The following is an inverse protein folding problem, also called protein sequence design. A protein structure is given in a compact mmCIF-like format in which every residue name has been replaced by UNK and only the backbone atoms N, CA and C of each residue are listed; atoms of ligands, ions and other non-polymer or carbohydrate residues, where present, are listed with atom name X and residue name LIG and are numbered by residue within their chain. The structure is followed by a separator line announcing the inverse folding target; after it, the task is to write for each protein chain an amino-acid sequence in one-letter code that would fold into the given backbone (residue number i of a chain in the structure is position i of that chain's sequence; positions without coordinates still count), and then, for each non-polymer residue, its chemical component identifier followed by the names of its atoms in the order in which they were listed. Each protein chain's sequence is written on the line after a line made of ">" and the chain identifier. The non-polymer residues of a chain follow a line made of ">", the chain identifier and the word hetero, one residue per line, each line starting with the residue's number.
data_IF_838182319123
#
_entry.id   IF_838182319123
#
_cell.length_a   1.000
_cell.length_b   1.000
_cell.length_c   1.000
_cell.angle_alpha   90.00
_cell.angle_beta   90.00
_cell.angle_gamma   90.00
#
_symmetry.space_group_name_H-M   'P 1'
#
loop_
_entity.id
_entity.type
_entity.pdbx_description
1 polymer ?
#
# COMPACT_ATOMS: atom_id res chain seq x y z
N UNK A 1 -9.14 -10.03 8.07
CA UNK A 1 -8.51 -8.63 7.46
C UNK A 1 -9.29 -7.81 7.88
N UNK A 2 -9.19 -6.58 8.69
CA UNK A 2 -9.91 -5.01 8.56
C UNK A 2 -9.59 -4.41 7.36
N UNK A 3 -10.39 -3.95 6.19
CA UNK A 3 -10.10 -2.68 5.25
C UNK A 3 -9.22 -1.42 6.32
N UNK A 4 -8.37 -0.76 5.96
CA UNK A 4 -7.20 0.05 6.53
C UNK A 4 -7.40 1.08 5.58
N UNK A 5 -7.09 2.25 5.84
CA UNK A 5 -6.82 3.60 5.01
C UNK A 5 -5.25 3.87 4.62
N UNK A 6 -4.98 3.87 3.64
CA UNK A 6 -3.50 3.75 3.49
C UNK A 6 -3.40 5.04 2.78
N UNK A 7 -1.58 5.75 3.14
CA UNK A 7 -1.18 6.79 2.34
C UNK A 7 0.11 6.34 1.05
N UNK A 8 -0.72 7.47 0.31
CA UNK A 8 0.08 6.65 -1.55
C UNK A 8 1.84 7.47 -0.91
N UNK A 9 2.63 6.89 -1.22
CA UNK A 9 4.02 7.56 -0.51
C UNK A 9 4.83 7.69 -1.83
N UNK A 10 5.07 6.86 -3.04
CA UNK A 10 5.69 6.49 -3.75
C UNK A 10 4.85 6.28 -5.43
N UNK A 11 4.99 6.81 -6.26
CA UNK A 11 4.07 6.35 -7.45
C UNK A 11 5.06 6.62 -8.66
N UNK A 12 5.36 5.33 -9.48
CA UNK A 12 6.10 5.37 -10.44
C UNK A 12 4.77 4.87 -12.13
N UNK A 13 5.11 5.30 -12.93
CA UNK A 13 4.96 4.54 -14.38
C UNK A 13 5.08 3.26 -14.68
N UNK A 14 4.75 2.21 -14.43
CA UNK A 14 5.12 1.18 -15.39
C UNK A 14 5.62 0.93 -16.35
N UNK A 15 6.74 0.60 -16.36
CA UNK A 15 7.59 0.75 -17.74
C UNK A 15 6.87 -0.24 -18.84
N UNK A 16 5.78 -0.44 -19.15
CA UNK A 16 5.00 -2.27 -20.32
C UNK A 16 4.21 -1.03 -20.64
N UNK A 17 4.13 -0.87 -22.21
CA UNK A 17 3.27 -0.37 -23.18
C UNK A 17 2.00 -1.12 -22.64
N UNK A 18 1.64 -2.23 -22.28
CA UNK A 18 1.13 -2.84 -22.09
C UNK A 18 -0.11 -2.64 -20.65
N UNK A 19 0.70 -2.04 -20.17
CA UNK A 19 0.04 -1.86 -18.81
C UNK A 19 -0.73 -0.64 -19.01
N UNK A 20 -1.36 0.54 -20.18
CA UNK A 20 -2.13 1.27 -20.58
C UNK A 20 -2.01 2.01 -19.49
N UNK A 21 -1.29 2.55 -18.95
CA UNK A 21 -0.84 4.00 -17.99
C UNK A 21 -0.99 3.41 -16.63
N UNK A 22 -1.26 2.24 -16.31
CA UNK A 22 -1.21 2.04 -14.71
C UNK A 22 0.41 2.58 -14.18
N UNK A 23 0.30 2.47 -13.01
CA UNK A 23 1.35 3.14 -12.26
C UNK A 23 1.52 2.30 -10.97
N UNK A 24 2.79 1.94 -10.31
CA UNK A 24 2.82 1.35 -9.38
C UNK A 24 3.54 2.24 -8.61
N UNK A 25 2.28 1.83 -7.63
CA UNK A 25 2.32 2.83 -6.01
C UNK A 25 3.17 1.80 -5.24
N UNK A 26 3.84 2.87 -4.32
CA UNK A 26 4.37 2.32 -2.63
C UNK A 26 2.74 2.96 -1.52
N UNK A 27 2.10 2.46 -0.91
CA UNK A 27 1.62 2.81 0.24
C UNK A 27 1.67 2.27 1.78
N UNK A 28 2.06 3.23 2.72
CA UNK A 28 1.84 3.11 3.90
C UNK A 28 1.06 3.10 4.66
N UNK A 29 0.61 2.20 5.66
CA UNK A 29 -0.67 1.69 6.19
C UNK A 29 -0.90 2.59 7.24
N UNK A 30 -2.26 3.19 8.03
CA UNK A 30 -2.40 4.28 8.51
C UNK A 30 -3.26 3.15 9.53
N UNK A 31 -3.11 3.30 11.30
CA UNK A 31 -3.20 3.16 12.09
C UNK A 31 -3.69 3.71 13.34
N UNK A 32 -4.63 3.05 14.05
CA UNK A 32 -4.97 4.00 15.36
C UNK A 32 -4.06 3.42 16.65
N UNK A 33 -3.59 2.03 16.13
CA UNK A 33 -2.25 2.19 17.63
C UNK A 33 -1.27 2.71 17.04
N UNK A 34 -0.84 3.01 18.33
CA UNK A 34 0.31 3.72 18.49
C UNK A 34 1.68 2.85 17.95
N UNK A 35 3.11 3.17 17.26
CA UNK A 35 3.58 1.83 16.73
C UNK A 35 5.27 1.63 18.23
N UNK A 36 5.30 0.92 17.96
CA UNK A 36 6.25 0.48 18.95
C UNK A 36 7.72 1.26 18.97
N UNK A 37 8.27 2.00 17.94
CA UNK A 37 8.98 2.62 17.96
C UNK A 37 8.33 4.08 17.19
N UNK A 38 8.32 5.17 17.90
CA UNK A 38 7.55 6.47 17.07
C UNK A 38 8.30 7.24 15.99
N UNK A 39 9.92 6.89 16.20
CA UNK A 39 10.65 7.88 14.71
C UNK A 39 10.47 6.84 13.66
N UNK A 40 9.53 5.30 13.70
CA UNK A 40 9.19 4.85 12.22
C UNK A 40 7.94 5.39 11.59
N UNK A 41 6.97 6.31 12.56
CA UNK A 41 5.72 6.96 11.77
C UNK A 41 5.35 8.60 11.95
N UNK A 42 4.90 8.92 11.64
CA UNK A 42 4.34 10.22 11.22
C UNK A 42 2.39 10.04 11.64
N UNK A 43 2.99 10.74 13.20
CA UNK A 43 1.01 10.82 13.55
C UNK A 43 0.35 11.72 12.86
N UNK A 44 -0.64 11.62 12.74
CA UNK A 44 -1.73 12.66 11.66
C UNK A 44 -2.51 13.59 12.53
N UNK A 45 -1.92 15.09 11.66
CA UNK A 45 -2.79 15.82 12.95
C UNK A 45 -4.08 16.10 12.48
N UNK A 46 -4.57 16.31 13.73
CA UNK A 46 -6.38 16.41 13.71
C UNK A 46 -7.28 16.92 12.23
N UNK A 47 -6.69 18.35 11.71
CA UNK A 47 -7.25 19.32 10.93
C UNK A 47 -6.92 18.15 9.29
N UNK A 48 -5.69 17.61 9.31
CA UNK A 48 -5.59 17.17 7.71
C UNK A 48 -6.42 15.40 8.34
N UNK A 49 -6.74 15.10 9.12
CA UNK A 49 -8.05 14.21 9.72
C UNK A 49 -9.46 14.29 9.09
N UNK A 50 -10.01 15.72 9.76
CA UNK A 50 -11.48 16.65 9.11
C UNK A 50 -10.74 16.53 7.23
N UNK A 51 -10.04 16.83 7.08
CA UNK A 51 -9.82 17.34 5.61
C UNK A 51 -10.03 16.38 5.07
N UNK A 52 -9.78 15.13 5.31
CA UNK A 52 -9.57 13.85 4.26
C UNK A 52 -11.02 12.97 5.08
N UNK A 53 -11.87 13.53 5.74
CA UNK A 53 -12.90 13.02 6.57
C UNK A 53 -12.79 11.57 7.09
N UNK A 54 -11.82 11.69 7.58
CA UNK A 54 -11.03 10.58 8.88
C UNK A 54 -11.81 10.71 9.75
N UNK A 55 -12.02 9.54 10.94
CA UNK A 55 -12.21 10.18 12.65
C UNK A 55 -11.26 10.61 13.14
N UNK A 56 -11.83 11.29 14.36
CA UNK A 56 -11.21 12.01 15.09
C UNK A 56 -10.03 11.23 15.94
N UNK A 57 -10.25 10.19 16.25
CA UNK A 57 -9.04 9.09 17.31
C UNK A 57 -7.76 9.89 16.56
N UNK A 58 -6.44 9.11 17.22
CA UNK A 58 -5.07 9.01 17.20
C UNK A 58 -4.75 8.59 15.94
N UNK A 59 -4.19 8.45 14.95
CA UNK A 59 -3.35 7.56 13.93
C UNK A 59 -2.52 8.01 13.44
N UNK A 60 -2.13 6.94 12.85
CA UNK A 60 -0.10 6.60 12.46
C UNK A 60 -0.22 6.35 11.19
N UNK A 61 0.82 7.22 10.11
CA UNK A 61 1.23 6.73 8.77
C UNK A 61 2.39 5.68 9.09
N UNK A 62 2.58 4.59 9.30
CA UNK A 62 3.64 3.98 9.53
C UNK A 62 4.74 3.51 8.04
N UNK A 63 5.85 4.01 8.43
CA UNK A 63 6.91 4.48 7.02
C UNK A 63 7.77 3.08 7.00
N UNK A 64 7.71 2.66 7.78
CA UNK A 64 8.90 0.97 7.92
C UNK A 64 8.40 -0.21 7.34
N UNK A 65 6.84 -0.05 7.07
CA UNK A 65 6.79 -1.00 6.53
C UNK A 65 5.56 -0.56 5.00
N UNK A 66 5.96 -0.52 3.82
CA UNK A 66 4.86 -0.44 2.71
C UNK A 66 4.45 -1.33 2.03
N UNK A 67 3.62 -1.28 1.44
CA UNK A 67 2.86 -1.98 0.72
C UNK A 67 3.04 -1.81 -0.78
N UNK A 68 3.41 -2.68 -2.22
CA UNK A 68 3.81 -2.02 -3.37
C UNK A 68 3.13 -2.66 -3.97
N UNK A 69 2.07 -2.11 -5.19
CA UNK A 69 1.21 -2.45 -5.99
C UNK A 69 0.27 -1.91 -7.19
N UNK A 70 -0.07 -2.35 -8.20
CA UNK A 70 -0.04 -1.99 -9.34
C UNK A 70 -1.64 -1.50 -9.60
N UNK A 71 -1.49 -0.04 -9.51
CA UNK A 71 -2.96 1.01 -9.36
C UNK A 71 -3.48 0.72 -10.60
N UNK A 72 -4.59 0.99 -10.46
CA UNK A 72 -5.93 0.14 -9.07
C UNK A 72 -5.55 -1.26 -8.91
N UNK A 73 -5.01 -1.46 -7.83
CA UNK A 73 -5.17 -2.92 -7.33
C UNK A 73 -6.45 -3.39 -6.84
N UNK A 74 -6.25 -4.85 -7.03
CA UNK A 74 -7.21 -5.86 -6.56
C UNK A 74 -7.59 -5.71 -4.89
N UNK A 75 -6.97 -5.42 -4.46
CA UNK A 75 -6.88 -5.13 -2.82
C UNK A 75 -7.33 -3.63 -2.65
N UNK A 76 -7.73 -2.74 -3.31
CA UNK A 76 -9.00 -1.37 -3.07
C UNK A 76 -9.65 -1.70 -2.79
N UNK A 77 -10.45 -1.20 -1.55
CA UNK A 77 -11.82 -1.66 -1.44
C UNK A 77 -12.83 0.25 -1.54
N UNK A 78 -13.83 0.15 -1.75
CA UNK A 78 -14.74 1.14 -0.88
C UNK A 78 -14.58 2.13 0.12
N UNK A 79 -14.87 3.01 -0.07
CA UNK A 79 -14.79 3.64 1.47
C UNK A 79 -15.87 3.28 2.35
N UNK A 80 -17.08 3.44 1.66
CA UNK A 80 -18.08 2.93 2.41
C UNK A 80 -18.89 1.97 1.48
N UNK A 81 -19.28 0.74 2.04
CA UNK A 81 -19.88 -0.09 1.35
C UNK A 81 -20.93 0.42 0.57
N UNK A 82 -20.97 0.32 -1.02
CA UNK A 82 -22.01 0.62 -1.78
C UNK A 82 -21.26 2.21 -2.40
N UNK A 83 -20.78 2.61 -2.17
CA UNK A 83 -19.94 3.85 -2.70
C UNK A 83 -19.23 2.95 -4.09
N UNK A 84 -18.80 3.95 -4.93
CA UNK A 84 -17.51 3.56 -5.74
C UNK A 84 -16.41 4.60 -5.32
N UNK A 85 -16.19 5.38 -4.47
CA UNK A 85 -14.41 6.28 -4.04
C UNK A 85 -14.25 5.30 -3.30
N UNK A 86 -12.73 4.93 -3.56
CA UNK A 86 -11.85 4.41 -3.15
C UNK A 86 -10.87 5.38 -2.28
N UNK A 87 -10.62 6.32 -2.87
CA UNK A 87 -9.62 7.46 -2.03
C UNK A 87 -10.28 8.57 -1.11
N UNK A 88 -9.39 8.74 0.03
CA UNK A 88 -9.91 9.64 0.85
C UNK A 88 -9.53 10.83 0.39
N UNK A 89 -8.65 11.25 -1.05
CA UNK A 89 -8.11 12.34 -1.50
C UNK A 89 -7.19 12.73 -1.54
N UNK A 90 -6.62 14.10 -1.25
CA UNK A 90 -5.02 14.26 -1.11
C UNK A 90 -4.81 14.91 -0.29
N UNK A 91 -3.15 14.31 0.04
CA UNK A 91 -2.61 14.82 1.08
C UNK A 91 -2.14 16.25 1.40
N UNK A 92 -1.85 17.04 2.12
CA UNK A 92 -1.35 18.13 2.28
C UNK A 92 0.10 18.02 1.70
N UNK A 93 0.41 19.89 0.54
CA UNK A 93 1.68 19.33 0.48
C UNK A 93 2.81 19.38 1.64
N UNK A 94 2.38 19.77 2.42
CA UNK A 94 3.62 19.81 3.61
C UNK A 94 3.18 18.90 4.81
N UNK A 95 2.47 18.21 4.71
CA UNK A 95 2.52 16.75 5.16
C UNK A 95 2.92 15.24 4.42
N UNK A 96 2.35 15.50 3.49
CA UNK A 96 3.35 15.05 2.11
C UNK A 96 4.73 14.65 1.99
N UNK A 97 5.37 16.17 2.20
CA UNK A 97 6.95 16.52 2.35
C UNK A 97 7.66 15.75 3.07
N UNK A 98 6.69 15.95 4.52
CA UNK A 98 7.16 15.83 5.83
C UNK A 98 6.99 13.78 6.14
N UNK A 99 5.98 12.85 5.50
CA UNK A 99 6.13 11.46 5.02
C UNK A 99 7.25 11.05 4.49
N UNK A 100 7.67 12.34 2.99
CA UNK A 100 8.84 11.66 2.01
C UNK A 100 9.82 12.28 2.71
N UNK A 101 10.26 13.45 3.55
CA UNK A 101 11.08 13.22 4.43
C UNK A 101 11.80 12.20 5.48
N UNK A 102 10.67 11.27 5.90
CA UNK A 102 11.03 10.57 7.15
C UNK A 102 11.03 9.18 6.06
N UNK A 103 10.33 8.85 5.65
CA UNK A 103 10.08 8.23 4.85
C UNK A 103 11.63 7.49 4.28
N UNK A 104 12.56 8.72 3.90
CA UNK A 104 13.59 8.65 2.64
C UNK A 104 14.58 8.25 4.07
N UNK A 105 14.49 9.35 5.22
CA UNK A 105 14.97 8.89 6.48
C UNK A 105 15.48 7.72 6.85
N UNK A 106 14.26 7.00 6.72
CA UNK A 106 13.94 5.12 7.29
C UNK A 106 14.63 4.50 5.93
N UNK A 107 14.67 4.61 5.18
CA UNK A 107 14.84 3.74 3.62
C UNK A 107 16.84 3.98 3.88
N UNK A 108 17.30 5.51 4.01
CA UNK A 108 18.91 5.58 3.95
C UNK A 108 19.36 4.79 5.40
N UNK A 109 18.83 4.36 6.52
CA UNK A 109 18.89 3.39 7.50
C UNK A 109 18.49 2.09 7.28
N UNK A 110 18.11 1.87 6.22
CA UNK A 110 18.23 0.61 5.49
C UNK A 110 16.65 -0.09 6.53
N UNK A 111 15.51 0.93 6.98
CA UNK A 111 14.57 0.44 8.38
C UNK A 111 13.16 -0.25 7.11
N UNK A 112 13.22 0.25 6.11
CA UNK A 112 12.20 0.26 5.29
C UNK A 112 12.17 -1.27 4.51
N UNK A 113 11.20 -2.10 4.64
CA UNK A 113 10.69 -3.28 4.08
C UNK A 113 9.21 -2.82 3.15
N UNK A 114 9.87 -3.40 2.06
CA UNK A 114 8.76 -2.77 0.85
C UNK A 114 8.11 -4.63 0.66
N UNK A 115 6.63 -5.01 0.88
CA UNK A 115 5.82 -6.25 0.27
C UNK A 115 5.10 -5.79 -0.83
N UNK A 116 5.29 -6.88 -1.89
CA UNK A 116 4.42 -6.67 -3.23
C UNK A 116 3.23 -7.67 -2.84
N UNK A 117 2.26 -6.49 -3.10
CA UNK A 117 0.99 -7.12 -3.24
C UNK A 117 -0.13 -7.18 -4.20
N UNK A 118 0.60 -7.10 -5.67
CA UNK A 118 0.31 -7.50 -7.07
C UNK A 118 -0.08 -9.58 -6.71
N UNK A 119 -0.89 -9.84 -7.50
CA UNK A 119 -1.91 -11.01 -7.63
C UNK A 119 -0.64 -11.98 -6.99
N UNK A 120 0.10 -12.97 -6.07
CA UNK A 120 0.24 -14.67 -6.03
C UNK A 120 -0.68 -15.34 -7.56
N UNK A 121 -0.27 -15.22 -8.91
CA UNK A 121 -0.76 -15.99 -9.62
C UNK A 121 -0.55 -17.64 -9.38
N UNK A 122 -0.36 -18.13 -7.77
CA UNK A 122 -0.79 -19.58 -7.98
C UNK A 122 -1.49 -20.03 -9.16
N UNK A 123 -0.92 -20.03 -10.35
CA UNK A 123 -1.65 -20.80 -11.49
C UNK A 123 -1.56 -22.66 -10.94
N UNK A 124 -2.72 -23.54 -11.64
CA UNK A 124 -2.12 -24.82 -11.21
C UNK A 124 -0.81 -25.40 -11.81
N UNK A 125 0.35 -26.09 -10.78
CA UNK A 125 1.42 -26.35 -11.24
C UNK A 125 1.06 -27.56 -12.58
N UNK A 126 1.25 -27.53 -13.60
CA UNK A 126 0.96 -28.20 -14.83
C UNK A 126 2.24 -29.25 -14.89
N UNK A 127 1.78 -30.51 -14.15
CA UNK A 127 2.46 -31.40 -13.85
C UNK A 127 2.65 -31.95 -15.68
N UNK A 128 3.75 -32.45 -16.08
CA UNK A 128 3.98 -32.74 -17.66
C UNK A 128 3.48 -33.90 -17.00
N UNK A 129 2.76 -35.22 -18.19
CA UNK A 129 2.92 -36.21 -18.64
C UNK A 129 3.83 -37.36 -18.25
N UNK A 130 4.70 -37.14 -17.41
CA UNK A 130 5.43 -38.42 -17.63
C UNK A 130 4.88 -39.69 -18.27
N UNK A 131 5.63 -40.07 -19.44
CA UNK A 131 5.29 -41.43 -20.33
C UNK A 131 6.11 -42.70 -19.66
N UNK A 132 5.52 -43.57 -19.94
CA UNK A 132 6.31 -44.51 -18.89
C UNK A 132 5.73 -45.84 -18.27
N UNK A 133 5.31 -46.53 -19.62
CA UNK A 133 5.12 -48.11 -19.91
C UNK A 133 3.86 -49.00 -18.48
N UNK A 134 3.39 -49.86 -19.03
CA UNK A 134 3.05 -50.96 -18.74
C UNK A 134 2.21 -51.52 -18.03
N UNK A 135 0.67 -52.06 -18.52
CA UNK A 135 0.60 -53.87 -18.03
C UNK A 135 -0.42 -54.31 -19.21
N UNK A 136 -0.21 -55.82 -19.32
CA UNK A 136 -0.79 -56.74 -20.04
C UNK A 136 -1.50 -56.51 -20.95
#
# INVERSE_FOLDING_TARGET
>A
RKDRPCAIILSVDVPDPRANGRKQVAVAPITHTPPRDPNVAVEFPPRIKEHLGLDSDRSWVILEEVNIFTWPGFDLRPIRRGETRIDYGLLPPKFFERLIAKFTELRDQGKVAGTSRDESTSGPSANPPSGGASKA
#
